data_IF_756988107479
#
_entry.id   IF_756988107479
#
_cell.length_a   1.000
_cell.length_b   1.000
_cell.length_c   1.000
_cell.angle_alpha   90.00
_cell.angle_beta   90.00
_cell.angle_gamma   90.00
#
_symmetry.space_group_name_H-M   'P 1'
#
loop_
_entity.id
_entity.type
_entity.pdbx_description
1 polymer ?
#
# COMPACT_ATOMS: atom_id res chain seq x y z
N UNK A 1 -9.72 -4.53 1.87
CA UNK A 1 -8.92 -4.23 0.75
C UNK A 1 -9.20 -3.24 0.04
N UNK A 2 -9.61 -1.98 0.68
CA UNK A 2 -10.17 -1.01 -0.60
C UNK A 2 -9.14 0.35 -0.68
N UNK A 3 -8.80 0.61 -1.93
CA UNK A 3 -7.95 1.43 -2.63
C UNK A 3 -7.67 2.53 -1.82
N UNK A 4 -7.55 2.88 -0.89
CA UNK A 4 -6.48 3.74 0.18
C UNK A 4 -4.77 3.20 -0.26
N UNK A 5 -4.93 2.28 -0.94
CA UNK A 5 -3.54 1.36 -1.07
C UNK A 5 -2.41 1.89 -2.01
N UNK A 6 -3.29 2.80 -3.53
CA UNK A 6 -2.84 2.96 -4.56
C UNK A 6 -1.90 4.50 -4.61
N UNK A 7 -1.10 5.26 -3.68
CA UNK A 7 0.10 6.08 -3.93
C UNK A 7 0.82 5.57 -4.36
N UNK A 8 1.70 4.76 -3.62
CA UNK A 8 3.21 4.52 -3.26
C UNK A 8 3.90 3.30 -4.14
N UNK A 9 2.78 2.31 -4.32
CA UNK A 9 3.03 1.51 -5.66
C UNK A 9 3.04 2.22 -7.03
N UNK A 10 2.39 3.07 -7.00
CA UNK A 10 2.30 3.56 -8.40
C UNK A 10 2.83 5.04 -8.65
N UNK A 11 3.99 5.63 -7.37
CA UNK A 11 4.76 6.67 -7.25
C UNK A 11 5.91 5.79 -7.15
N UNK A 12 6.54 4.31 -6.93
CA UNK A 12 7.90 3.69 -7.27
C UNK A 12 7.67 3.79 -8.63
N UNK A 13 6.97 3.15 -9.39
CA UNK A 13 6.61 2.84 -10.64
C UNK A 13 6.82 3.99 -11.69
N UNK A 14 6.14 4.90 -11.51
CA UNK A 14 6.13 6.35 -12.09
C UNK A 14 7.74 6.62 -11.76
N UNK A 15 8.33 6.88 -10.65
CA UNK A 15 9.47 7.21 -10.02
C UNK A 15 10.88 6.39 -11.48
N UNK A 16 10.35 5.19 -11.69
CA UNK A 16 11.24 3.89 -12.17
C UNK A 16 11.11 4.33 -14.19
N UNK A 17 10.07 4.98 -14.07
CA UNK A 17 10.17 4.56 -15.53
C UNK A 17 9.72 6.36 -15.96
N UNK A 18 9.68 7.30 -15.50
CA UNK A 18 9.55 8.81 -15.47
C UNK A 18 10.99 9.49 -15.78
N UNK A 19 12.12 8.78 -15.32
CA UNK A 19 13.17 9.00 -15.86
C UNK A 19 13.96 8.23 -16.82
N UNK A 20 13.53 6.74 -17.45
CA UNK A 20 14.07 5.91 -18.20
C UNK A 20 13.27 5.55 -19.56
N UNK A 21 12.16 6.76 -19.62
CA UNK A 21 11.18 7.12 -20.81
C UNK A 21 11.50 8.45 -21.42
N UNK A 22 11.56 8.04 -23.10
CA UNK A 22 12.56 9.42 -23.62
C UNK A 22 11.05 10.93 -23.42
N UNK A 23 11.44 11.80 -22.70
CA UNK A 23 11.08 12.86 -22.82
C UNK A 23 9.94 13.34 -24.32
N UNK A 24 8.89 13.97 -24.04
CA UNK A 24 7.88 14.50 -24.82
C UNK A 24 8.91 15.14 -25.88
N UNK A 25 9.20 14.96 -27.06
CA UNK A 25 9.96 15.84 -28.08
C UNK A 25 8.62 16.73 -27.87
N UNK A 26 9.16 18.30 -28.14
CA UNK A 26 8.17 19.21 -28.13
C UNK A 26 7.67 19.37 -29.61
N UNK A 27 6.47 18.87 -29.98
CA UNK A 27 5.67 18.84 -31.16
C UNK A 27 5.33 17.14 -31.39
N UNK A 28 5.41 16.55 -30.96
CA UNK A 28 5.08 14.92 -30.78
C UNK A 28 3.76 14.54 -30.55
N UNK A 29 2.65 14.29 -30.96
CA UNK A 29 1.58 13.61 -30.52
C UNK A 29 1.44 12.99 -29.00
N UNK A 30 -0.08 13.16 -28.96
CA UNK A 30 -0.40 12.86 -27.51
C UNK A 30 -0.51 11.25 -27.28
N UNK A 31 0.43 10.03 -28.24
CA UNK A 31 0.43 9.38 -27.81
C UNK A 31 1.77 8.49 -26.93
N UNK A 32 2.70 10.11 -26.64
CA UNK A 32 3.57 9.78 -25.70
C UNK A 32 2.86 9.77 -24.36
N UNK A 33 1.88 10.16 -23.96
CA UNK A 33 1.42 10.29 -22.77
C UNK A 33 0.79 8.92 -21.97
N UNK A 34 0.20 8.40 -23.29
CA UNK A 34 -0.35 7.36 -23.16
C UNK A 34 -0.02 5.92 -23.02
N UNK A 35 1.47 5.92 -22.75
CA UNK A 35 2.04 4.17 -22.58
C UNK A 35 2.50 3.84 -21.24
N UNK A 36 2.20 5.26 -19.99
CA UNK A 36 2.44 4.86 -18.50
C UNK A 36 1.65 3.81 -18.26
N UNK A 37 2.40 2.28 -17.74
CA UNK A 37 1.79 1.23 -17.43
C UNK A 37 0.48 1.67 -16.40
N UNK A 38 0.10 2.81 -15.55
CA UNK A 38 -0.82 2.61 -14.70
C UNK A 38 -1.96 3.59 -15.36
N UNK A 39 -2.07 4.23 -16.68
CA UNK A 39 -3.21 4.62 -17.32
C UNK A 39 -3.89 3.32 -18.64
N UNK A 40 -3.14 2.23 -18.28
CA UNK A 40 -4.01 1.00 -18.92
C UNK A 40 -3.83 -0.12 -18.33
N UNK A 41 -3.10 -0.01 -16.77
CA UNK A 41 -3.23 -1.58 -16.47
C UNK A 41 -3.63 -1.00 -14.62
N UNK A 42 -4.31 -1.86 -14.16
CA UNK A 42 -4.65 -1.78 -12.66
C UNK A 42 -3.53 -1.71 -11.92
N UNK A 43 -3.07 -0.67 -10.95
CA UNK A 43 -1.99 -0.79 -10.00
C UNK A 43 -1.09 -2.16 -9.41
N UNK A 44 -2.29 -3.16 -8.91
CA UNK A 44 -1.71 -3.91 -8.78
C UNK A 44 -1.32 -5.40 -9.57
N UNK A 45 -1.53 -5.07 -11.07
CA UNK A 45 -1.01 -5.82 -12.18
C UNK A 45 0.57 -4.91 -12.11
N UNK A 46 0.52 -3.35 -12.32
CA UNK A 46 2.17 -3.18 -11.87
C UNK A 46 3.23 -3.81 -10.85
N UNK A 47 2.33 -3.95 -9.81
CA UNK A 47 3.16 -4.09 -8.33
C UNK A 47 2.86 -5.55 -8.54
N UNK A 48 2.56 -6.66 -8.47
CA UNK A 48 2.05 -7.60 -7.88
C UNK A 48 2.40 -8.08 -6.19
N UNK A 49 1.65 -8.92 -5.52
CA UNK A 49 1.27 -9.31 -4.12
C UNK A 49 2.46 -10.80 -4.36
N UNK A 50 3.70 -10.49 -3.13
CA UNK A 50 4.36 -11.58 -3.18
C UNK A 50 3.28 -12.71 -2.64
N UNK A 51 2.28 -12.84 -1.86
CA UNK A 51 1.30 -13.48 -1.38
C UNK A 51 0.59 -14.32 -2.67
N UNK A 52 0.14 -13.52 -3.53
CA UNK A 52 -0.18 -14.06 -5.12
C UNK A 52 0.33 -14.93 -5.61
N UNK A 53 1.74 -14.71 -5.59
CA UNK A 53 2.83 -14.99 -6.36
C UNK A 53 3.02 -16.58 -5.94
N UNK A 54 2.76 -16.30 -4.81
CA UNK A 54 3.92 -17.88 -3.89
C UNK A 54 1.92 -18.80 -3.97
N UNK A 55 0.89 -18.45 -3.96
CA UNK A 55 -0.39 -19.26 -3.40
C UNK A 55 -0.87 -19.91 -5.13
N UNK A 56 -0.44 -19.36 -6.16
CA UNK A 56 -0.25 -19.97 -7.21
C UNK A 56 1.18 -20.56 -8.07
N UNK A 57 1.50 -22.02 -7.70
CA UNK A 57 2.84 -22.05 -7.79
C UNK A 57 3.08 -22.24 -9.16
N UNK A 58 2.19 -21.46 -10.17
CA UNK A 58 2.24 -20.90 -11.26
C UNK A 58 3.03 -19.79 -11.55
N UNK A 59 3.12 -19.07 -10.76
CA UNK A 59 3.43 -18.18 -10.65
C UNK A 59 5.22 -17.91 -10.68
N UNK A 60 5.86 -18.38 -9.01
CA UNK A 60 6.54 -18.38 -9.20
C UNK A 60 8.01 -18.51 -10.29
N UNK A 61 7.56 -19.13 -10.80
CA UNK A 61 8.58 -18.58 -12.37
C UNK A 61 8.81 -17.60 -12.97
N UNK A 62 7.37 -16.95 -12.95
CA UNK A 62 7.52 -15.45 -13.67
C UNK A 62 8.47 -14.46 -12.81
N UNK A 63 8.49 -14.36 -11.30
CA UNK A 63 9.30 -14.01 -10.47
C UNK A 63 10.13 -13.98 -11.19
N UNK A 64 11.23 -15.46 -11.28
CA UNK A 64 12.50 -15.98 -11.37
C UNK A 64 12.72 -15.07 -12.82
N UNK A 65 12.00 -15.21 -13.37
CA UNK A 65 12.51 -14.61 -14.98
C UNK A 65 12.35 -13.08 -14.86
N UNK A 66 12.06 -12.14 -13.80
CA UNK A 66 11.96 -10.57 -13.37
C UNK A 66 13.11 -10.13 -13.22
N UNK A 67 13.80 -9.65 -14.34
CA UNK A 67 14.98 -9.00 -13.63
C UNK A 67 14.78 -7.84 -12.94
N UNK A 68 16.03 -8.21 -12.31
CA UNK A 68 15.99 -7.32 -10.89
C UNK A 68 16.77 -5.53 -11.66
N UNK A 69 15.99 -4.57 -10.44
CA UNK A 69 15.41 -4.60 -9.04
C UNK A 69 13.68 -4.72 -9.43
N UNK A 70 13.37 -6.19 -8.51
CA UNK A 70 11.93 -5.99 -8.63
C UNK A 70 11.36 -5.25 -7.81
N UNK A 71 9.83 -4.91 -8.31
CA UNK A 71 9.10 -4.46 -7.23
C UNK A 71 7.92 -5.33 -7.05
N UNK A 72 7.37 -5.11 -5.61
CA UNK A 72 6.52 -6.32 -5.36
C UNK A 72 5.84 -5.59 -3.69
N UNK A 73 4.98 -6.63 -3.71
CA UNK A 73 3.90 -5.71 -2.64
C UNK A 73 3.92 -7.01 -1.72
N UNK A 74 3.32 -6.94 -0.40
CA UNK A 74 2.92 -7.95 0.57
C UNK A 74 2.39 -8.08 1.68
N UNK A 75 1.24 -8.45 2.04
CA UNK A 75 0.33 -8.11 2.99
C UNK A 75 1.24 -9.22 4.20
N UNK A 76 2.34 -9.89 4.79
CA UNK A 76 2.89 -10.66 5.34
C UNK A 76 3.12 -10.27 6.70
N UNK A 77 3.21 -10.39 8.07
CA UNK A 77 4.01 -10.04 8.95
C UNK A 77 4.94 -10.08 8.89
N UNK A 78 6.01 -8.85 9.22
CA UNK A 78 7.46 -8.55 9.09
C UNK A 78 8.22 -9.93 9.49
N UNK A 79 7.78 -10.77 10.39
CA UNK A 79 8.22 -11.97 11.29
C UNK A 79 7.95 -13.07 10.15
N UNK A 80 7.18 -13.57 9.05
CA UNK A 80 7.33 -14.45 8.69
C UNK A 80 7.80 -14.07 7.00
N UNK A 81 8.42 -13.07 7.08
CA UNK A 81 9.01 -12.57 5.70
C UNK A 81 10.41 -13.15 5.32
N UNK A 82 10.99 -13.66 4.24
CA UNK A 82 12.32 -14.61 4.50
C UNK A 82 13.40 -14.16 5.40
N UNK A 83 14.20 -15.30 6.23
CA UNK A 83 15.17 -14.99 6.86
C UNK A 83 16.22 -13.72 6.25
N UNK A 84 16.43 -13.75 4.85
CA UNK A 84 17.41 -12.62 4.08
C UNK A 84 16.86 -10.74 4.56
N UNK A 85 15.92 -10.64 4.97
CA UNK A 85 15.16 -9.85 5.21
C UNK A 85 14.62 -9.71 6.87
N UNK A 86 14.11 -10.63 7.48
CA UNK A 86 14.08 -10.55 9.10
C UNK A 86 15.55 -10.66 10.22
N UNK A 87 16.32 -11.15 9.15
CA UNK A 87 17.64 -11.53 9.84
C UNK A 87 18.24 -10.00 10.39
N UNK A 88 18.27 -9.46 11.71
CA UNK A 88 18.56 -7.98 12.19
C UNK A 88 19.72 -8.02 12.19
N UNK A 89 20.24 -9.10 11.99
CA UNK A 89 22.19 -8.64 12.33
C UNK A 89 22.73 -8.84 10.89
N UNK A 90 22.09 -8.76 9.90
CA UNK A 90 22.35 -8.99 7.91
C UNK A 90 21.81 -8.22 7.58
N UNK A 91 22.45 -7.29 6.50
CA UNK A 91 22.58 -6.57 5.43
C UNK A 91 21.14 -6.95 5.13
N UNK A 92 20.26 -6.51 4.12
CA UNK A 92 18.69 -7.08 3.57
C UNK A 92 19.51 -7.21 2.28
N UNK A 93 20.00 -7.98 1.31
CA UNK A 93 20.35 -7.93 0.02
C UNK A 93 19.67 -7.22 -0.62
N UNK A 94 18.26 -7.71 -0.49
CA UNK A 94 17.11 -6.48 -1.33
C UNK A 94 17.45 -4.87 -1.05
N UNK A 95 17.77 -3.94 -2.11
CA UNK A 95 17.99 -2.67 -2.12
C UNK A 95 17.00 -1.88 -0.87
N UNK A 96 15.73 -1.89 -1.05
CA UNK A 96 15.12 -1.42 -0.17
C UNK A 96 13.55 -2.09 -0.37
N UNK A 97 12.88 -2.26 1.28
CA UNK A 97 11.52 -2.56 1.51
C UNK A 97 11.16 -1.42 1.64
N UNK A 98 10.19 -0.92 0.69
CA UNK A 98 9.31 0.30 1.03
C UNK A 98 7.98 -0.43 1.36
N UNK A 99 7.89 -0.49 3.29
CA UNK A 99 7.20 -0.84 3.66
C UNK A 99 6.00 0.47 3.73
N UNK A 100 5.12 0.41 2.95
CA UNK A 100 3.50 1.02 3.51
C UNK A 100 3.12 0.14 5.03
N UNK A 101 3.07 1.40 5.82
CA UNK A 101 1.63 0.79 6.60
C UNK A 101 0.18 0.98 5.62
N UNK A 102 0.35 -0.07 4.62
CA UNK A 102 -0.14 -0.20 3.28
C UNK A 102 -0.90 -1.43 3.11
N UNK A 103 0.82 -1.98 2.97
CA UNK A 103 0.63 -3.66 3.14
C UNK A 103 1.03 -4.49 3.92
N UNK A 104 0.35 -4.34 5.10
CA UNK A 104 -0.60 -5.35 5.69
C UNK A 104 -1.62 -4.70 6.39
N UNK A 105 -2.29 -5.05 5.84
CA UNK A 105 -3.68 -4.00 6.04
C UNK A 105 -3.49 -2.98 7.04
N UNK A 106 -3.25 -2.12 6.37
CA UNK A 106 -2.95 -0.28 7.29
C UNK A 106 -2.89 -0.86 8.60
N UNK A 107 -1.70 -0.80 9.03
CA UNK A 107 -1.69 -0.23 10.45
C UNK A 107 0.01 0.01 10.33
N UNK A 108 0.17 1.72 10.51
CA UNK A 108 1.59 2.70 11.14
C UNK A 108 1.01 3.88 11.13
N UNK A 109 0.36 4.19 10.31
CA UNK A 109 -0.90 5.36 10.83
C UNK A 109 -1.75 6.08 9.98
N UNK A 110 -2.26 5.17 9.24
CA UNK A 110 -4.03 4.87 9.14
C UNK A 110 -4.24 4.85 10.25
N UNK A 111 -5.79 5.36 10.39
CA UNK A 111 -6.33 5.38 11.46
C UNK A 111 -7.30 4.06 11.60
N UNK A 112 -7.23 3.05 12.74
CA UNK A 112 -7.59 1.82 12.47
C UNK A 112 -9.05 1.37 12.67
N UNK A 113 -9.67 2.15 12.94
CA UNK A 113 -11.09 2.52 12.80
C UNK A 113 -11.48 2.78 11.13
N UNK A 114 -10.98 3.33 10.16
CA UNK A 114 -11.41 3.66 9.18
C UNK A 114 -10.83 2.25 8.02
N UNK A 115 -9.79 1.90 8.50
CA UNK A 115 -9.23 0.66 8.21
C UNK A 115 -10.41 -0.37 8.25
N UNK A 116 -11.04 -1.04 9.36
CA UNK A 116 -11.44 -1.42 9.76
C UNK A 116 -12.79 -1.82 8.48
N UNK A 117 -13.21 -0.24 8.66
CA UNK A 117 -14.18 -0.05 7.81
C UNK A 117 -14.00 -0.21 6.07
N UNK A 118 -13.02 0.30 5.95
CA UNK A 118 -12.40 -0.64 4.71
C UNK A 118 -12.33 -1.89 4.17
N UNK A 119 -11.32 -2.71 4.91
CA UNK A 119 -11.26 -3.92 4.86
C UNK A 119 -13.24 -4.96 4.96
N UNK A 120 -13.80 -4.25 6.09
CA UNK A 120 -15.35 -4.48 5.81
C UNK A 120 -16.43 -4.38 5.01
N UNK A 121 -15.79 -3.31 3.78
CA UNK A 121 -16.64 -3.15 2.90
C UNK A 121 -15.92 -4.11 1.54
N UNK A 122 -14.48 -3.97 1.66
CA UNK A 122 -13.90 -4.91 0.48
C UNK A 122 -14.25 -6.38 0.48
N UNK A 123 -14.57 -6.93 1.60
CA UNK A 123 -14.64 -8.53 2.23
C UNK A 123 -16.16 -8.43 1.41
N UNK A 124 -16.75 -7.51 1.56
CA UNK A 124 -18.46 -7.95 1.12
C UNK A 124 -18.72 -7.65 -0.17
N UNK A 125 -17.20 -7.42 -0.77
CA UNK A 125 -17.68 -7.15 -2.25
C UNK A 125 -17.52 -8.53 -3.28
N UNK A 126 -17.10 -9.29 -2.73
CA UNK A 126 -17.04 -10.76 -2.78
C UNK A 126 -18.31 -11.28 -2.89
N UNK A 127 -18.98 -11.67 -3.45
CA UNK A 127 -20.92 -11.68 -3.90
C UNK A 127 -20.89 -13.03 -2.73
N UNK A 128 -20.26 -13.72 -2.81
CA UNK A 128 -20.20 -15.50 -1.82
C UNK A 128 -20.01 -14.45 -0.44
N UNK A 129 -19.64 -13.73 0.24
CA UNK A 129 -19.86 -13.37 1.81
C UNK A 129 -21.06 -12.02 2.16
N UNK A 130 -21.50 -12.62 3.08
CA UNK A 130 -22.30 -11.29 3.92
C UNK A 130 -22.02 -10.73 5.00
N UNK A 131 -20.61 -10.16 5.60
CA UNK A 131 -20.68 -10.06 6.96
C UNK A 131 -20.79 -9.34 7.55
N UNK A 132 -21.32 -8.93 8.91
CA UNK A 132 -21.42 -8.17 9.20
C UNK A 132 -20.51 -7.22 9.27
N UNK A 133 -20.54 -5.70 10.32
CA UNK A 133 -19.45 -4.98 10.40
C UNK A 133 -19.00 -4.86 12.18
N UNK A 134 -20.03 -5.69 12.46
CA UNK A 134 -19.46 -6.67 14.05
C UNK A 134 -18.33 -7.70 13.80
N UNK A 135 -19.08 -8.28 12.96
CA UNK A 135 -18.06 -9.54 12.38
C UNK A 135 -16.35 -9.10 11.98
N UNK A 136 -15.88 -8.20 11.42
CA UNK A 136 -14.59 -7.16 11.29
C UNK A 136 -13.67 -7.02 12.98
N UNK A 137 -14.76 -6.39 13.51
CA UNK A 137 -14.40 -5.75 14.84
C UNK A 137 -13.83 -6.94 15.95
N UNK A 138 -14.94 -7.92 16.08
CA UNK A 138 -14.35 -9.43 16.69
C UNK A 138 -13.35 -10.29 16.29
N UNK A 139 -13.11 -9.87 15.08
CA UNK A 139 -11.64 -11.05 14.22
C UNK A 139 -10.59 -10.36 14.62
N UNK A 140 -10.85 -9.03 15.11
CA UNK A 140 -9.62 -7.84 15.80
C UNK A 140 -8.95 -8.81 17.20
N UNK A 141 -10.54 -8.74 17.78
CA UNK A 141 -9.87 -8.74 19.31
C UNK A 141 -9.73 -10.33 19.54
N UNK A 142 -9.93 -11.47 18.71
CA UNK A 142 -9.99 -12.47 18.54
C UNK A 142 -8.99 -12.99 17.91
N UNK A 143 -8.05 -12.05 17.13
CA UNK A 143 -7.06 -12.57 15.90
C UNK A 143 -7.18 -13.45 15.10
N UNK A 144 -8.22 -13.28 14.77
CA UNK A 144 -9.12 -14.20 13.24
C UNK A 144 -8.85 -13.27 11.99
N UNK A 145 -8.59 -12.25 11.86
CA UNK A 145 -8.32 -11.24 11.21
C UNK A 145 -6.95 -11.72 10.19
N UNK A 146 -6.66 -11.14 8.95
CA UNK A 146 -5.96 -11.81 8.48
C UNK A 146 -4.67 -10.89 8.36
N UNK A 147 -3.86 -11.28 8.93
CA UNK A 147 -2.53 -10.28 9.61
C UNK A 147 -2.94 -10.06 10.49
N UNK A 148 -3.37 -10.75 11.59
CA UNK A 148 -3.69 -11.05 13.05
C UNK A 148 -2.43 -11.74 13.90
N UNK A 149 -1.92 -10.95 15.02
CA UNK A 149 -2.49 -10.26 15.97
C UNK A 149 -2.25 -8.77 15.11
N UNK A 150 -3.37 -7.65 14.79
CA UNK A 150 -2.92 -6.53 14.66
C UNK A 150 -1.58 -5.96 15.03
N UNK A 151 -1.46 -5.77 15.94
CA UNK A 151 -0.43 -4.86 17.21
C UNK A 151 0.95 -5.55 16.70
N UNK A 152 1.25 -6.87 16.65
CA UNK A 152 2.36 -7.76 16.60
C UNK A 152 2.76 -7.57 14.66
N UNK A 153 1.59 -7.08 14.09
CA UNK A 153 1.75 -6.32 12.42
C UNK A 153 2.89 -5.47 12.56
N UNK A 154 2.33 -4.32 13.19
CA UNK A 154 2.37 -3.13 13.50
C UNK A 154 3.79 -2.93 13.53
N UNK A 155 4.09 -3.18 15.10
CA UNK A 155 5.44 -3.75 15.46
C UNK A 155 6.32 -4.42 15.16
N UNK A 156 6.27 -5.33 14.46
CA UNK A 156 7.29 -5.86 13.68
C UNK A 156 7.58 -4.83 12.60
N UNK A 157 7.22 -4.17 11.69
CA UNK A 157 7.61 -2.84 10.48
C UNK A 157 8.35 -2.02 11.39
N UNK A 158 7.90 -1.43 12.43
CA UNK A 158 8.09 -0.36 13.55
C UNK A 158 9.20 -0.78 14.14
N UNK A 159 9.50 -1.76 14.77
CA UNK A 159 11.02 -2.18 15.16
C UNK A 159 12.39 -2.45 13.82
N UNK A 160 11.36 -3.07 13.04
CA UNK A 160 12.52 -2.74 11.76
C UNK A 160 12.85 -1.68 10.92
N UNK A 161 11.83 -0.58 11.14
CA UNK A 161 12.04 0.52 10.79
C UNK A 161 13.45 1.31 11.77
N UNK A 162 13.15 0.85 12.69
CA UNK A 162 14.38 1.29 14.14
C UNK A 162 15.50 0.78 13.41
N UNK A 163 15.95 -0.42 13.38
CA UNK A 163 16.80 -1.15 13.14
C UNK A 163 17.50 -1.02 12.17
N UNK A 164 16.76 -0.98 10.92
CA UNK A 164 16.91 -0.89 9.12
C UNK A 164 16.06 0.22 8.65
N UNK A 165 16.78 1.67 9.38
CA UNK A 165 15.93 3.10 8.42
C UNK A 165 16.37 2.89 6.99
N UNK A 166 17.42 2.29 6.39
CA UNK A 166 18.00 2.26 5.76
C UNK A 166 17.31 1.76 4.20
N UNK A 167 16.65 0.70 5.55
CA UNK A 167 16.08 -0.69 4.12
C UNK A 167 13.91 -0.17 4.07
N UNK A 168 13.87 0.05 5.79
CA UNK A 168 13.02 0.22 5.93
C UNK A 168 11.76 1.50 6.26
N UNK A 169 11.44 2.09 5.33
CA UNK A 169 10.52 3.03 5.33
C UNK A 169 9.04 3.08 5.82
N UNK A 170 8.71 3.84 7.09
CA UNK A 170 7.12 3.91 7.55
C UNK A 170 6.95 5.09 6.83
N UNK A 171 5.02 5.09 6.47
CA UNK A 171 4.47 6.19 5.77
C UNK A 171 3.08 6.02 6.18
N UNK A 172 2.63 7.30 6.05
CA UNK A 172 1.31 7.68 6.85
C UNK A 172 0.25 7.87 5.70
N UNK A 173 -0.60 6.68 5.95
CA UNK A 173 -1.81 7.70 4.86
C UNK A 173 -2.41 8.99 4.80
N UNK A 174 -2.72 9.33 6.32
CA UNK A 174 -3.26 10.33 6.55
C UNK A 174 -1.86 11.91 5.93
N UNK A 175 -0.77 11.78 6.30
CA UNK A 175 0.04 12.48 5.45
C UNK A 175 0.61 12.25 3.75
N UNK A 176 0.20 11.25 4.07
CA UNK A 176 0.46 10.86 2.03
C UNK A 176 -0.65 11.59 1.27
N UNK A 177 -1.95 11.88 2.02
CA UNK A 177 -3.47 12.55 1.79
C UNK A 177 -3.30 14.27 1.87
N UNK A 178 -2.86 14.31 2.90
CA UNK A 178 -2.43 15.92 3.37
C UNK A 178 -1.41 16.49 2.88
N UNK A 179 0.19 15.49 2.64
CA UNK A 179 1.06 16.53 1.79
C UNK A 179 1.79 15.41 0.34
N UNK A 180 1.32 15.27 -0.18
CA UNK A 180 1.34 14.13 -1.27
C UNK A 180 3.17 14.15 -1.85
N UNK A 181 3.26 15.63 -2.62
CA UNK A 181 4.40 16.03 -2.54
C UNK A 181 5.18 15.43 -1.69
N UNK A 182 5.31 16.37 -0.61
CA UNK A 182 6.66 15.89 0.14
C UNK A 182 6.64 14.40 0.51
N UNK A 183 5.92 13.63 0.85
CA UNK A 183 5.68 12.34 1.05
C UNK A 183 6.38 11.62 -0.75
N UNK A 184 5.96 11.84 -1.98
CA UNK A 184 6.85 11.87 -3.02
C UNK A 184 8.22 11.53 -2.98
N UNK A 185 8.33 13.20 -2.83
CA UNK A 185 10.36 13.17 -2.48
C UNK A 185 11.09 12.40 -1.23
N UNK A 186 10.34 12.14 -0.55
CA UNK A 186 10.55 11.43 0.82
C UNK A 186 10.97 9.86 0.08
N UNK A 187 10.06 9.30 -0.84
CA UNK A 187 10.14 7.94 -1.07
C UNK A 187 11.12 8.23 -2.26
N UNK A 188 11.35 9.17 -2.53
CA UNK A 188 11.78 9.24 -3.92
C UNK A 188 13.95 9.24 -3.30
N UNK A 189 14.04 9.89 -2.45
CA UNK A 189 15.08 9.98 -1.63
C UNK A 189 15.42 8.56 -0.89
N UNK A 190 14.52 8.15 -0.30
CA UNK A 190 14.55 6.34 0.32
C UNK A 190 15.02 5.57 -0.93
N UNK A 191 14.68 5.71 -1.61
CA UNK A 191 15.19 4.54 -3.29
C UNK A 191 16.26 5.17 -3.99
N UNK A 192 16.82 6.05 -3.38
CA UNK A 192 17.98 6.19 -3.58
C UNK A 192 18.17 7.19 -5.43
N UNK A 193 17.01 7.61 -5.32
CA UNK A 193 16.60 8.43 -6.31
C UNK A 193 16.23 10.36 -6.34
N UNK A 194 16.20 10.94 -5.40
CA UNK A 194 16.15 12.00 -5.28
C UNK A 194 15.93 13.18 -6.61
N UNK A 195 15.00 14.27 -6.32
CA UNK A 195 14.47 14.61 -7.43
C UNK A 195 15.41 15.82 -7.26
N UNK A 196 16.16 16.46 -8.71
CA UNK A 196 16.95 17.64 -9.04
C UNK A 196 16.07 18.47 -9.24
N UNK A 197 16.44 19.75 -8.84
CA UNK A 197 16.13 21.18 -8.79
C UNK A 197 15.42 21.37 -10.21
N UNK A 198 15.94 21.09 -11.37
CA UNK A 198 15.22 20.64 -12.74
C UNK A 198 14.16 19.72 -12.88
N UNK A 199 13.92 19.12 -12.34
CA UNK A 199 12.57 18.06 -12.12
C UNK A 199 11.58 18.97 -11.25
N UNK A 200 11.75 19.61 -10.47
CA UNK A 200 10.87 19.65 -9.27
C UNK A 200 10.47 21.44 -10.31
N UNK A 201 11.63 21.86 -10.41
CA UNK A 201 10.80 23.48 -11.70
C UNK A 201 9.92 22.76 -12.79
N UNK A 202 9.88 21.54 -13.22
CA UNK A 202 9.81 21.01 -14.24
C UNK A 202 8.39 20.26 -14.30
N UNK A 203 7.86 20.93 -12.93
CA UNK A 203 6.84 19.76 -12.19
C UNK A 203 6.49 18.41 -12.42
N UNK A 204 7.11 17.83 -12.10
CA UNK A 204 7.45 16.03 -12.37
C UNK A 204 7.36 15.66 -10.89
N UNK A 205 7.25 16.38 -10.09
CA UNK A 205 6.73 15.61 -8.79
C UNK A 205 5.29 15.92 -8.55
N UNK A 206 4.87 16.94 -9.25
CA UNK A 206 3.31 17.33 -9.50
C UNK A 206 2.29 16.32 -10.48
N UNK A 207 2.97 15.83 -11.26
CA UNK A 207 2.47 15.04 -12.46
C UNK A 207 2.61 13.71 -11.99
N UNK A 208 3.57 13.64 -11.10
CA UNK A 208 3.36 12.08 -10.55
C UNK A 208 2.05 11.88 -9.33
N UNK A 209 2.06 13.27 -8.55
CA UNK A 209 1.09 13.25 -7.83
C UNK A 209 -0.65 13.21 -8.28
N UNK A 210 -0.46 13.37 -9.47
CA UNK A 210 -1.48 14.17 -10.10
C UNK A 210 -2.43 12.88 -10.67
N UNK A 211 -1.24 11.95 -11.37
CA UNK A 211 -0.81 10.25 -11.85
C UNK A 211 -1.81 9.58 -10.86
N UNK A 212 -0.75 9.22 -9.79
CA UNK A 212 -1.44 8.92 -8.49
C UNK A 212 -2.62 9.06 -7.76
N UNK A 213 -3.21 10.03 -8.35
CA UNK A 213 -4.15 10.46 -6.96
C UNK A 213 -5.69 9.50 -7.50
N UNK A 214 -5.77 9.65 -6.47
CA UNK A 214 -7.13 8.67 -6.39
C UNK A 214 -8.46 9.00 -7.07
N UNK A 215 -8.70 10.18 -7.29
CA UNK A 215 -9.49 10.63 -8.76
C UNK A 215 -9.51 10.51 -9.72
N UNK A 216 -7.69 10.84 -9.85
CA UNK A 216 -7.44 10.33 -11.80
C UNK A 216 -6.96 8.50 -11.58
N UNK A 217 -6.74 7.86 -10.71
CA UNK A 217 -7.13 6.36 -10.79
C UNK A 217 -8.60 5.98 -10.80
N UNK A 218 -9.34 6.80 -9.82
CA UNK A 218 -10.62 5.92 -10.02
C UNK A 218 -11.56 6.53 -11.56
N UNK A 219 -11.26 7.11 -12.03
CA UNK A 219 -11.73 8.01 -13.44
C UNK A 219 -10.98 7.03 -14.60
N UNK A 220 -9.53 6.50 -14.16
CA UNK A 220 -9.69 5.39 -15.33
C UNK A 220 -9.88 4.43 -16.11
N UNK A 221 -10.12 4.51 -17.07
CA UNK A 221 -11.55 2.76 -17.00
C UNK A 221 -10.38 1.43 -16.68
N UNK A 222 -9.13 1.57 -16.71
CA UNK A 222 -8.40 0.44 -17.06
C UNK A 222 -7.97 -0.19 -15.69
N UNK A 223 -8.13 1.08 -14.49
CA UNK A 223 -7.99 0.03 -13.29
C UNK A 223 -9.18 0.10 -12.54
N UNK A 224 -10.55 0.01 -13.46
CA UNK A 224 -12.25 -0.33 -12.74
C UNK A 224 -12.24 -1.50 -13.72
N UNK A 225 -11.78 -2.20 -14.86
CA UNK A 225 -11.85 -2.90 -15.77
C UNK A 225 -11.20 -4.43 -15.27
N UNK A 226 -12.32 -5.65 -15.07
CA UNK A 226 -12.11 -6.51 -14.77
C UNK A 226 -11.42 -7.03 -13.24
N UNK A 227 -10.78 -7.95 -12.79
CA UNK A 227 -10.86 -8.36 -11.34
C UNK A 227 -9.70 -9.36 -11.39
N UNK A 228 -8.96 -8.93 -9.87
CA UNK A 228 -7.74 -9.81 -9.44
C UNK A 228 -8.48 -10.89 -8.30
N UNK A 229 -7.56 -11.97 -8.38
CA UNK A 229 -7.61 -13.01 -7.29
C UNK A 229 -7.06 -12.15 -6.12
N UNK A 230 -7.04 -12.51 -4.82
CA UNK A 230 -6.74 -12.35 -3.68
C UNK A 230 -6.91 -13.15 -2.74
N UNK A 231 -5.75 -14.07 -2.30
CA UNK A 231 -5.90 -15.12 -1.92
C UNK A 231 -6.83 -16.01 -3.09
N UNK A 232 -7.92 -16.91 -2.24
CA UNK A 232 -8.72 -17.32 -2.37
C UNK A 232 -9.99 -16.85 -3.14
N UNK A 233 -10.38 -15.60 -2.99
CA UNK A 233 -11.40 -15.07 -3.41
C UNK A 233 -10.91 -13.86 -4.81
N UNK A 234 -11.85 -14.18 -5.66
CA UNK A 234 -11.94 -12.98 -6.75
C UNK A 234 -12.29 -12.29 -6.34
N UNK A 235 -12.27 -10.34 -6.51
CA UNK A 235 -12.68 -9.34 -6.33
C UNK A 235 -12.34 -8.87 -7.33
N UNK A 236 -13.88 -8.01 -8.07
CA UNK A 236 -13.80 -6.49 -9.18
C UNK A 236 -12.78 -6.01 -8.62
N UNK A 237 -12.29 -4.91 -9.60
CA UNK A 237 -11.18 -4.11 -9.68
C UNK A 237 -11.64 -3.35 -9.38
N UNK A 238 -13.11 -2.66 -9.18
CA UNK A 238 -13.66 -1.64 -8.54
C UNK A 238 -13.63 -1.65 -7.60
N UNK A 239 -13.94 -2.87 -6.41
CA UNK A 239 -13.53 -2.98 -5.11
C UNK A 239 -12.68 -2.63 -4.86
N UNK A 240 -11.36 -2.40 -5.03
CA UNK A 240 -10.64 -1.96 -4.85
C UNK A 240 -10.90 -0.27 -4.16
N UNK A 241 -11.34 0.45 -5.15
CA UNK A 241 -11.82 2.20 -5.29
C UNK A 241 -13.36 2.60 -4.74
N UNK A 242 -12.99 2.79 -3.26
CA UNK A 242 -13.91 3.15 -2.45
C UNK A 242 -14.58 4.93 -2.30
N UNK A 243 -13.96 5.71 -1.22
CA UNK A 243 -14.52 6.59 -0.87
C UNK A 243 -12.84 7.28 -0.62
N UNK A 244 -12.08 6.75 -0.27
CA UNK A 244 -10.67 7.99 -0.38
C UNK A 244 -10.34 9.11 0.79
N UNK A 245 -11.00 8.42 1.90
CA UNK A 245 -11.37 9.47 2.71
C UNK A 245 -11.03 9.19 4.31
N UNK A 246 -10.76 10.25 5.10
CA UNK A 246 -9.89 9.74 6.40
C UNK A 246 -11.24 10.29 7.21
N UNK A 247 -11.82 9.61 8.15
CA UNK A 247 -13.02 9.48 9.45
C UNK A 247 -13.91 9.20 8.64
N UNK A 248 -14.05 7.95 8.19
CA UNK A 248 -15.40 8.12 7.31
C UNK A 248 -15.60 6.76 8.21
N UNK A 249 -15.15 6.28 9.19
CA UNK A 249 -15.48 5.12 10.35
C UNK A 249 -16.75 5.86 11.23
N UNK A 250 -16.84 7.03 11.67
CA UNK A 250 -17.90 8.00 12.65
C UNK A 250 -19.33 7.17 11.60
N UNK A 251 -19.45 7.03 10.31
CA UNK A 251 -20.78 6.84 9.66
C UNK A 251 -21.05 5.24 9.97
N UNK A 252 -20.22 4.68 10.52
CA UNK A 252 -19.96 3.24 10.42
C UNK A 252 -20.20 1.79 11.45
N UNK A 253 -19.61 2.74 12.97
CA UNK A 253 -19.59 2.48 14.06
C UNK A 253 -20.11 3.17 15.34
N UNK A 254 -20.55 2.63 16.23
CA UNK A 254 -20.59 3.76 17.46
C UNK A 254 -19.45 4.00 17.96
N UNK A 255 -19.42 5.13 18.84
CA UNK A 255 -18.86 5.50 19.83
C UNK A 255 -17.76 4.58 21.07
N UNK A 256 -18.89 3.58 21.37
CA UNK A 256 -18.67 2.50 22.23
C UNK A 256 -17.94 1.49 21.58
N UNK A 257 -17.94 1.46 20.43
CA UNK A 257 -17.33 -0.05 19.26
C UNK A 257 -15.80 1.05 19.22
N UNK A 258 -15.84 2.31 18.60
CA UNK A 258 -14.40 3.46 18.54
C UNK A 258 -13.54 3.00 19.71
N UNK A 259 -14.10 3.17 21.11
CA UNK A 259 -13.47 3.20 22.14
C UNK A 259 -12.46 2.53 23.01
N UNK A 260 -13.25 0.87 22.51
CA UNK A 260 -12.78 -0.11 22.73
C UNK A 260 -11.97 -0.47 22.08
N UNK A 261 -11.73 -0.11 20.62
CA UNK A 261 -10.48 -0.29 20.26
C UNK A 261 -9.48 0.30 20.47
N UNK A 262 -9.71 1.36 20.99
CA UNK A 262 -9.00 2.52 20.90
C UNK A 262 -7.65 1.94 22.60
N UNK A 263 -8.82 1.94 23.31
CA UNK A 263 -8.23 1.29 24.58
C UNK A 263 -7.53 0.05 24.33
N UNK A 264 -8.08 -0.75 23.42
CA UNK A 264 -7.42 -2.17 22.72
C UNK A 264 -5.74 -1.89 22.29
N UNK A 265 -5.81 -1.05 21.40
CA UNK A 265 -4.74 -0.82 21.22
C UNK A 265 -4.12 -0.04 21.80
N UNK A 266 -4.51 0.32 22.24
CA UNK A 266 -3.28 1.42 23.60
C UNK A 266 -2.50 0.33 24.42
N UNK A 267 -3.48 -0.60 25.27
CA UNK A 267 -2.70 -1.09 25.23
C UNK A 267 -2.00 -2.25 25.06
N UNK A 268 -1.57 -3.00 23.83
CA UNK A 268 -0.75 -3.59 23.04
C UNK A 268 0.47 -2.68 22.64
N UNK A 269 0.58 -1.44 21.98
CA UNK A 269 1.06 -0.20 22.30
C UNK A 269 2.14 0.12 23.46
N UNK A 270 1.69 0.09 24.27
CA UNK A 270 2.25 0.39 26.08
C UNK A 270 3.51 -0.30 25.54
N UNK A 271 4.56 0.69 26.34
CA UNK A 271 6.25 0.36 26.10
C UNK A 271 6.82 -0.06 24.75
N UNK A 272 6.25 -0.02 23.97
CA UNK A 272 6.73 -0.02 22.72
C UNK A 272 7.43 1.22 21.72
N UNK A 273 6.72 2.61 22.54
CA UNK A 273 7.25 4.01 22.07
C UNK A 273 6.90 3.87 20.56
N UNK A 274 5.60 2.86 20.59
CA UNK A 274 4.87 3.33 19.13
C UNK A 274 3.59 4.44 19.60
N UNK A 275 3.17 5.25 18.68
CA UNK A 275 1.61 5.91 19.23
C UNK A 275 1.46 6.63 17.68
N UNK A 276 0.04 6.51 17.37
CA UNK A 276 -0.56 7.07 16.41
C UNK A 276 -0.82 8.54 16.08
N UNK A 277 -0.61 9.37 17.35
CA UNK A 277 -0.84 10.56 17.41
C UNK A 277 0.08 11.33 15.86
#
# INVERSE_FOLDING_TARGET
MSSEKMPLQVVKEALSRSRTWPRPVAGGDDEGNRRHPLLRLNPHECVPFLESVYSTMEEESKLDATPSPRLLSTHLPYSVLPASITDMNKPIECKYFITLSCNTFFFNHRQPKDMLISFWHFINRDKSRDVSSSYVWESVRECTYFGSPIWDHILGYWNASKVKPDNVLILKYEDMKRNPTENVEKIAEFIGQPFSNSEKEASIVDNIVELCSFEKMKALGASMAGSQKVISSEFPNDSFFRKGAIGDWVNHITPEMAESLDKLLSEKFDGSGFSFM
#
